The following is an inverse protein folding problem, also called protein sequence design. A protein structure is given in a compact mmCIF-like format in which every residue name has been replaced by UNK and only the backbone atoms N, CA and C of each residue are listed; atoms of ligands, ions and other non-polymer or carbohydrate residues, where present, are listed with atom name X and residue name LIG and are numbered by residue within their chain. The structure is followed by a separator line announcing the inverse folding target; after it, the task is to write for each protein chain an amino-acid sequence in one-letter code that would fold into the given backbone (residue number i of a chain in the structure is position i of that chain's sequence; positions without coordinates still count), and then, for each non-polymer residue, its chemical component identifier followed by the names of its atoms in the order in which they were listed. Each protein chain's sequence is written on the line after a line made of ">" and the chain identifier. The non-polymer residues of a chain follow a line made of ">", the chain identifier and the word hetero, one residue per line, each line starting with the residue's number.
data_IF_879721614369
#
_entry.id   IF_879721614369
#
_cell.length_a   1.000
_cell.length_b   1.000
_cell.length_c   1.000
_cell.angle_alpha   90.00
_cell.angle_beta   90.00
_cell.angle_gamma   90.00
#
_symmetry.space_group_name_H-M   'P 1'
#
loop_
_entity.id
_entity.type
_entity.pdbx_description
1 polymer ?
#
# COMPACT_ATOMS: atom_id res chain seq x y z
N UNK A 1 13.73 23.46 -21.29
CA UNK A 1 14.66 22.70 -21.56
C UNK A 1 15.76 22.12 -21.14
N UNK A 2 16.61 22.75 -22.80
CA UNK A 2 18.39 22.66 -22.44
C UNK A 2 18.86 22.91 -21.43
N UNK A 3 17.92 23.87 -20.18
CA UNK A 3 18.45 24.35 -19.34
C UNK A 3 18.92 23.79 -17.99
N UNK A 4 17.52 23.37 -17.77
CA UNK A 4 17.38 22.09 -16.73
C UNK A 4 18.52 21.02 -17.11
N UNK A 5 18.40 20.46 -18.39
CA UNK A 5 19.43 19.25 -18.87
C UNK A 5 20.85 19.47 -18.63
N UNK A 6 20.99 20.89 -18.87
CA UNK A 6 22.51 21.31 -18.13
C UNK A 6 22.74 21.76 -16.90
N UNK A 7 21.78 22.16 -16.05
CA UNK A 7 21.86 21.83 -14.52
C UNK A 7 21.87 20.55 -13.96
N UNK A 8 21.22 19.50 -14.55
CA UNK A 8 21.59 17.84 -14.09
C UNK A 8 23.17 17.35 -14.62
N UNK A 9 23.18 18.01 -15.49
CA UNK A 9 25.04 17.79 -16.00
C UNK A 9 26.02 18.54 -15.42
N UNK A 10 25.76 19.55 -15.07
CA UNK A 10 26.63 20.45 -13.89
C UNK A 10 26.57 19.45 -12.52
N UNK A 11 25.67 19.01 -11.95
CA UNK A 11 25.63 18.12 -10.62
C UNK A 11 26.28 16.60 -10.83
N UNK A 12 26.59 16.39 -11.72
CA UNK A 12 27.09 14.93 -12.45
C UNK A 12 26.22 13.81 -12.64
N UNK A 13 24.52 14.63 -12.59
CA UNK A 13 23.53 13.70 -12.97
C UNK A 13 23.93 13.05 -13.91
N UNK A 14 23.98 11.83 -14.26
CA UNK A 14 23.39 10.52 -15.66
C UNK A 14 22.46 10.38 -16.12
N UNK A 15 21.89 11.07 -17.88
CA UNK A 15 20.04 11.49 -17.83
C UNK A 15 20.23 10.32 -19.38
N UNK A 16 19.21 10.06 -19.51
CA UNK A 16 18.87 9.33 -20.86
C UNK A 16 17.35 10.22 -21.01
N UNK A 17 17.56 9.98 -22.17
CA UNK A 17 15.84 10.75 -22.90
C UNK A 17 15.59 9.81 -23.77
N UNK A 18 14.24 9.20 -24.24
CA UNK A 18 14.01 8.31 -25.58
C UNK A 18 12.46 8.92 -25.40
N UNK A 19 12.23 9.07 -27.00
CA UNK A 19 11.07 8.69 -27.46
C UNK A 19 10.15 8.04 -27.11
N UNK A 20 9.31 7.91 -26.07
CA UNK A 20 8.25 7.30 -25.84
C UNK A 20 7.58 7.48 -26.25
N UNK A 21 6.63 8.20 -26.99
CA UNK A 21 5.12 8.35 -28.38
C UNK A 21 4.23 6.86 -28.61
N UNK A 22 5.46 5.84 -29.00
CA UNK A 22 5.24 4.69 -29.43
C UNK A 22 4.15 4.33 -30.86
N UNK A 23 2.86 3.94 -30.41
CA UNK A 23 1.79 4.34 -31.28
C UNK A 23 0.67 4.77 -30.99
N UNK A 24 0.75 5.38 -30.08
CA UNK A 24 -0.09 6.61 -29.46
C UNK A 24 -0.73 7.68 -30.26
N UNK A 25 0.33 8.33 -31.17
CA UNK A 25 0.59 9.37 -31.57
C UNK A 25 0.57 10.49 -30.76
N UNK A 26 1.06 10.58 -29.87
CA UNK A 26 0.79 11.63 -28.31
C UNK A 26 2.26 11.63 -28.38
N UNK A 27 2.89 13.07 -28.13
CA UNK A 27 4.40 13.22 -27.76
C UNK A 27 4.16 12.43 -26.74
N UNK A 28 5.57 11.63 -26.09
CA UNK A 28 5.70 11.21 -25.10
C UNK A 28 7.54 11.36 -25.02
N UNK A 29 7.98 11.39 -23.67
CA UNK A 29 9.65 12.01 -23.74
C UNK A 29 9.55 11.17 -22.40
N UNK A 30 10.38 9.96 -22.18
CA UNK A 30 10.86 8.76 -21.39
C UNK A 30 12.16 9.75 -20.86
N UNK A 31 12.24 9.80 -19.94
CA UNK A 31 13.45 10.18 -18.97
C UNK A 31 14.23 9.22 -17.83
N UNK A 32 15.13 8.89 -17.79
CA UNK A 32 15.43 8.24 -16.50
C UNK A 32 16.98 9.05 -16.22
N UNK A 33 17.26 9.10 -15.30
CA UNK A 33 18.69 10.06 -14.20
C UNK A 33 18.60 9.00 -13.29
N UNK A 34 20.13 8.77 -12.88
CA UNK A 34 20.60 8.62 -11.36
C UNK A 34 22.08 9.44 -11.40
N UNK A 35 22.55 9.71 -10.14
CA UNK A 35 23.91 10.04 -9.56
C UNK A 35 24.65 8.74 -9.23
N UNK A 36 25.49 8.67 -10.04
CA UNK A 36 27.19 7.33 -10.38
C UNK A 36 27.39 7.84 -9.21
N UNK A 37 27.68 8.90 -8.82
CA UNK A 37 28.33 9.16 -7.34
C UNK A 37 28.09 8.68 -6.17
N UNK A 38 26.70 8.76 -5.74
CA UNK A 38 26.01 7.62 -4.53
C UNK A 38 24.71 6.55 -5.10
N UNK A 39 24.70 6.34 -6.34
CA UNK A 39 24.01 4.69 -6.63
C UNK A 39 24.80 3.92 -6.49
N UNK A 40 24.65 2.23 -5.87
CA UNK A 40 23.14 2.09 -5.24
C UNK A 40 22.92 2.61 -4.18
N UNK A 41 23.37 3.20 -3.01
CA UNK A 41 24.07 3.40 -1.66
C UNK A 41 23.32 4.68 -1.32
N UNK A 42 23.41 5.60 -1.68
CA UNK A 42 22.73 6.90 -1.06
C UNK A 42 21.33 6.67 -2.21
N UNK A 43 21.58 7.44 -3.57
CA UNK A 43 20.36 7.59 -4.77
C UNK A 43 19.85 5.85 -4.91
N UNK A 44 18.88 6.44 -6.13
CA UNK A 44 17.89 5.58 -6.69
C UNK A 44 17.95 6.14 -7.87
N UNK A 45 17.63 5.13 -9.00
CA UNK A 45 17.40 5.55 -10.48
C UNK A 45 16.03 5.47 -10.36
N UNK A 46 15.82 6.95 -11.19
CA UNK A 46 14.89 8.08 -11.16
C UNK A 46 13.95 7.47 -12.81
N UNK A 47 12.98 6.94 -12.71
CA UNK A 47 12.51 7.03 -14.46
C UNK A 47 11.05 7.55 -14.52
N UNK A 48 11.21 8.35 -15.00
CA UNK A 48 9.29 8.80 -15.26
C UNK A 48 9.03 9.61 -17.07
N UNK A 49 7.69 9.48 -17.47
CA UNK A 49 7.84 10.07 -18.44
C UNK A 49 6.68 11.04 -18.60
N UNK A 50 6.78 12.13 -19.47
CA UNK A 50 6.42 13.54 -19.55
C UNK A 50 5.44 13.28 -20.91
N UNK A 51 4.31 13.33 -20.98
CA UNK A 51 3.30 13.45 -22.21
C UNK A 51 2.31 14.77 -22.15
N UNK A 52 2.09 15.42 -23.23
CA UNK A 52 0.97 16.65 -23.08
C UNK A 52 1.03 16.35 -25.01
N UNK A 53 0.47 17.52 -25.07
CA UNK A 53 0.04 17.94 -26.92
C UNK A 53 1.27 18.18 -27.64
N UNK A 54 2.11 18.48 -26.68
CA UNK A 54 3.74 19.18 -27.43
C UNK A 54 5.11 18.62 -27.38
N UNK A 55 5.51 18.50 -28.04
CA UNK A 55 6.69 17.75 -28.05
C UNK A 55 7.54 18.47 -26.64
N UNK A 56 7.84 19.78 -26.77
CA UNK A 56 8.61 20.54 -26.15
C UNK A 56 8.33 20.59 -24.68
N UNK A 57 7.00 20.77 -24.29
CA UNK A 57 6.16 20.64 -23.12
C UNK A 57 6.60 19.13 -22.46
N UNK A 58 6.07 18.50 -23.52
CA UNK A 58 6.58 16.63 -23.05
C UNK A 58 7.73 16.27 -22.20
N UNK A 59 8.84 17.07 -22.96
CA UNK A 59 10.25 16.96 -22.82
C UNK A 59 10.28 17.84 -21.21
N UNK A 60 9.84 19.11 -21.05
CA UNK A 60 9.96 20.12 -20.05
C UNK A 60 9.36 19.12 -18.62
N UNK A 61 8.30 18.73 -19.07
CA UNK A 61 7.52 17.70 -18.15
C UNK A 61 8.35 16.64 -17.72
N UNK A 62 9.06 16.05 -18.29
CA UNK A 62 9.58 14.80 -18.13
C UNK A 62 10.84 14.76 -17.26
N UNK A 63 11.48 16.34 -17.78
CA UNK A 63 12.97 16.80 -16.87
C UNK A 63 12.10 17.74 -15.64
N UNK A 64 10.98 18.18 -15.46
CA UNK A 64 10.70 18.07 -13.58
C UNK A 64 10.04 17.70 -12.96
N UNK A 65 9.66 15.99 -13.53
CA UNK A 65 8.72 14.92 -12.97
C UNK A 65 10.27 14.36 -12.16
N UNK A 66 11.55 14.64 -13.02
CA UNK A 66 12.86 13.89 -12.45
C UNK A 66 13.23 14.81 -11.22
N UNK A 67 13.34 16.44 -11.35
CA UNK A 67 13.72 17.13 -10.15
C UNK A 67 12.73 16.59 -9.03
N UNK A 68 11.22 16.61 -9.75
CA UNK A 68 10.70 16.50 -8.18
C UNK A 68 10.54 15.19 -7.51
N UNK A 69 10.84 14.13 -8.10
CA UNK A 69 11.41 13.05 -7.54
C UNK A 69 12.41 12.70 -6.58
N UNK A 70 13.74 13.01 -8.07
CA UNK A 70 14.86 13.23 -7.26
C UNK A 70 14.95 14.47 -5.88
N UNK A 71 13.72 14.73 -4.66
CA UNK A 71 14.04 16.04 -4.14
C UNK A 71 15.27 16.00 -3.24
N UNK A 72 16.06 14.92 -2.93
CA UNK A 72 17.39 15.00 -3.03
C UNK A 72 17.88 13.74 -3.05
N UNK A 73 19.00 13.35 -4.01
CA UNK A 73 19.61 11.80 -4.50
C UNK A 73 20.17 10.89 -3.15
N UNK A 74 19.95 12.02 -1.97
CA UNK A 74 20.30 11.43 -0.72
C UNK A 74 19.54 11.03 0.00
N UNK A 75 18.16 10.95 -0.17
CA UNK A 75 17.46 10.32 0.38
C UNK A 75 16.31 9.26 0.24
N UNK A 76 16.05 7.91 0.63
CA UNK A 76 15.26 7.01 0.19
C UNK A 76 13.63 7.33 0.29
N UNK A 77 13.15 7.78 -1.18
CA UNK A 77 11.82 8.17 -0.55
C UNK A 77 11.06 6.95 -0.58
N UNK A 78 9.57 7.63 0.24
CA UNK A 78 8.45 6.50 0.25
C UNK A 78 7.61 6.41 -1.07
N UNK A 79 7.84 7.37 -1.58
CA UNK A 79 7.22 7.71 -3.21
C UNK A 79 7.05 6.55 -4.04
N UNK A 80 5.91 6.45 -4.54
CA UNK A 80 5.80 4.65 -5.15
C UNK A 80 5.28 5.28 -6.52
N UNK A 81 6.88 5.21 -7.30
CA UNK A 81 6.27 5.78 -8.68
C UNK A 81 5.29 4.84 -9.97
N UNK A 82 4.69 5.81 -11.05
CA UNK A 82 3.74 5.31 -11.68
C UNK A 82 4.59 4.86 -12.80
N UNK A 83 5.71 4.52 -13.14
CA UNK A 83 6.58 3.65 -13.76
C UNK A 83 7.22 2.56 -12.99
N UNK A 84 8.04 1.77 -13.94
CA UNK A 84 8.99 0.54 -12.96
C UNK A 84 9.71 1.20 -12.59
N UNK A 85 9.95 0.80 -10.64
CA UNK A 85 11.33 1.13 -10.15
C UNK A 85 12.36 0.20 -10.73
N UNK A 86 13.94 0.56 -10.45
CA UNK A 86 14.69 -0.10 -11.45
C UNK A 86 15.58 -0.51 -10.15
N UNK A 87 15.89 -1.66 -9.63
CA UNK A 87 17.17 -1.61 -8.96
C UNK A 87 18.43 -1.43 -8.84
N UNK A 88 18.69 -2.17 -10.66
CA UNK A 88 20.04 -2.05 -11.02
C UNK A 88 20.11 -1.32 -12.55
N UNK A 89 21.29 -1.13 -12.75
CA UNK A 89 21.30 -0.11 -14.03
C UNK A 89 20.91 -1.52 -15.16
N UNK A 90 20.83 -2.77 -14.96
CA UNK A 90 20.90 -3.66 -16.30
C UNK A 90 19.53 -4.25 -16.71
N UNK A 91 18.84 -3.76 -15.18
CA UNK A 91 16.93 -3.87 -15.46
C UNK A 91 16.37 -2.67 -16.35
N UNK A 92 17.34 -1.30 -15.76
CA UNK A 92 16.89 -0.58 -17.25
C UNK A 92 17.65 -0.04 -18.23
N UNK A 93 18.91 -1.19 -18.68
CA UNK A 93 19.60 -1.10 -20.14
C UNK A 93 18.98 -0.62 -21.14
N UNK A 94 17.97 -1.35 -21.30
CA UNK A 94 16.66 -0.97 -23.17
C UNK A 94 16.79 0.65 -23.10
N UNK A 95 16.70 1.56 -21.99
CA UNK A 95 16.29 3.01 -21.76
C UNK A 95 17.80 3.74 -22.15
N UNK A 96 19.26 3.11 -21.38
CA UNK A 96 20.36 3.58 -21.88
C UNK A 96 21.20 2.96 -23.19
N UNK A 97 20.81 1.92 -23.96
CA UNK A 97 20.86 1.68 -24.93
C UNK A 97 21.79 2.61 -26.13
N UNK A 98 22.48 2.60 -26.88
CA UNK A 98 22.94 3.09 -27.57
C UNK A 98 21.61 3.20 -28.94
N UNK A 99 21.39 4.13 -29.74
CA UNK A 99 20.16 3.91 -30.88
C UNK A 99 20.21 5.11 -31.61
N UNK A 100 19.16 5.15 -32.85
CA UNK A 100 19.52 6.39 -33.27
C UNK A 100 18.71 7.48 -32.99
N UNK A 101 18.97 8.65 -32.43
CA UNK A 101 18.77 9.64 -32.02
C UNK A 101 17.50 10.36 -33.15
N UNK A 102 16.88 11.06 -32.30
CA UNK A 102 15.65 11.82 -33.22
C UNK A 102 15.34 13.28 -32.76
N UNK A 103 15.30 14.30 -33.49
CA UNK A 103 14.61 15.63 -33.34
C UNK A 103 13.74 15.90 -32.39
N UNK A 104 13.17 16.64 -31.33
CA UNK A 104 12.35 16.53 -30.50
C UNK A 104 11.54 17.06 -31.26
N UNK A 105 11.70 17.79 -32.51
CA UNK A 105 10.34 18.42 -33.64
C UNK A 105 9.65 17.33 -34.58
N UNK A 106 10.34 16.15 -34.05
CA UNK A 106 10.07 15.05 -35.15
C UNK A 106 9.13 14.22 -34.29
N UNK A 107 8.75 14.60 -32.97
CA UNK A 107 7.64 13.62 -32.24
C UNK A 107 6.25 14.46 -32.56
N UNK A 108 5.24 13.74 -32.47
CA UNK A 108 3.76 13.89 -33.41
C UNK A 108 3.60 15.37 -32.62
N UNK A 109 3.05 16.23 -32.76
CA UNK A 109 2.75 17.52 -32.41
C UNK A 109 1.45 18.32 -32.79
N UNK A 110 0.36 18.11 -31.52
CA UNK A 110 -1.06 18.21 -31.34
C UNK A 110 -1.44 19.51 -31.05
N UNK A 111 -0.53 20.20 -30.89
CA UNK A 111 -0.89 21.58 -30.11
C UNK A 111 -1.57 22.63 -31.27
N UNK A 112 -2.58 23.25 -30.58
CA UNK A 112 -3.52 24.10 -31.02
C UNK A 112 -3.52 25.65 -30.12
N UNK A 113 -4.05 26.27 -30.82
CA UNK A 113 -4.28 27.71 -29.99
C UNK A 113 -5.68 26.98 -29.06
N UNK A 114 -6.29 26.49 -29.47
CA UNK A 114 -7.30 26.19 -28.85
C UNK A 114 -7.40 25.01 -28.28
N UNK A 115 -7.60 24.97 -26.81
CA UNK A 115 -7.45 23.59 -25.72
C UNK A 115 -8.41 22.23 -26.39
N UNK A 116 -9.74 23.26 -26.58
CA UNK A 116 -10.63 22.22 -27.11
C UNK A 116 -9.95 21.25 -28.40
N UNK A 117 -9.53 21.93 -29.39
CA UNK A 117 -8.79 21.11 -30.62
C UNK A 117 -7.65 20.39 -30.08
N UNK A 118 -7.03 21.19 -29.01
CA UNK A 118 -5.88 20.00 -28.68
C UNK A 118 -6.42 18.49 -28.09
N UNK A 119 -7.55 18.86 -26.95
CA UNK A 119 -8.30 17.41 -26.66
C UNK A 119 -8.57 16.16 -27.47
N UNK A 120 -9.29 17.35 -28.33
CA UNK A 120 -10.34 16.20 -29.67
C UNK A 120 -8.92 15.74 -30.51
N UNK A 121 -7.89 16.10 -30.93
CA UNK A 121 -6.62 15.66 -31.14
C UNK A 121 -6.38 14.73 -30.08
N UNK A 122 -5.89 14.62 -29.41
CA UNK A 122 -5.79 13.94 -28.57
C UNK A 122 -6.55 12.12 -28.48
N UNK A 123 -7.60 12.66 -28.37
CA UNK A 123 -8.68 11.58 -28.03
C UNK A 123 -8.71 11.11 -29.38
N UNK A 124 -8.62 11.71 -30.40
CA UNK A 124 -8.42 10.81 -32.26
C UNK A 124 -7.71 10.13 -32.68
N UNK A 125 -6.07 10.30 -31.46
CA UNK A 125 -4.76 9.93 -31.56
C UNK A 125 -5.02 8.44 -31.06
N UNK A 126 -5.48 7.95 -30.05
CA UNK A 126 -6.08 7.23 -28.97
C UNK A 126 -7.22 5.91 -29.97
N UNK A 127 -8.42 6.73 -30.18
CA UNK A 127 -9.16 6.21 -30.79
C UNK A 127 -8.58 5.36 -31.97
N UNK A 128 -7.49 5.65 -32.86
CA UNK A 128 -6.56 5.38 -34.08
C UNK A 128 -6.19 3.38 -33.70
N UNK A 129 -5.68 3.37 -32.26
CA UNK A 129 -5.39 2.40 -31.90
C UNK A 129 -6.71 1.53 -30.75
N UNK A 130 -7.82 1.61 -31.28
CA UNK A 130 -8.69 1.28 -30.69
C UNK A 130 -8.83 1.67 -29.35
N UNK A 131 -8.24 2.57 -28.46
CA UNK A 131 -8.35 3.03 -27.25
C UNK A 131 -9.69 4.10 -27.00
N UNK A 132 -11.20 3.56 -26.52
CA UNK A 132 -11.80 4.63 -26.06
C UNK A 132 -11.73 5.22 -25.32
N UNK A 133 -11.72 6.62 -25.24
CA UNK A 133 -11.59 7.50 -23.67
C UNK A 133 -13.05 8.00 -23.19
N UNK A 134 -13.19 7.97 -21.86
CA UNK A 134 -14.59 7.77 -21.13
C UNK A 134 -14.12 8.87 -20.02
N UNK A 135 -15.05 10.08 -19.52
CA UNK A 135 -14.29 11.17 -18.95
C UNK A 135 -15.74 11.27 -18.20
N UNK A 136 -15.51 11.32 -16.81
CA UNK A 136 -16.44 11.67 -15.95
C UNK A 136 -15.86 13.31 -15.47
N UNK A 137 -17.04 13.86 -15.07
CA UNK A 137 -16.97 15.09 -14.62
C UNK A 137 -17.52 14.82 -12.93
N UNK A 138 -16.41 15.48 -12.40
CA UNK A 138 -16.24 15.61 -10.90
C UNK A 138 -15.89 16.34 -10.08
N UNK A 139 -16.50 17.56 -11.25
CA UNK A 139 -16.27 19.07 -10.83
C UNK A 139 -17.43 19.42 -9.29
N UNK A 140 -16.54 19.56 -8.21
CA UNK A 140 -17.60 20.24 -6.76
C UNK A 140 -18.52 21.20 -7.38
N UNK A 141 -19.89 21.05 -6.91
CA UNK A 141 -20.44 22.24 -7.38
C UNK A 141 -20.47 23.75 -6.67
N UNK A 142 -19.72 23.82 -5.81
CA UNK A 142 -19.31 25.24 -4.81
C UNK A 142 -18.04 25.26 -5.48
N UNK A 143 -17.14 24.73 -6.00
CA UNK A 143 -15.78 24.84 -6.14
C UNK A 143 -15.29 26.17 -7.08
N UNK A 144 -15.97 25.82 -8.37
CA UNK A 144 -16.23 26.13 -9.45
C UNK A 144 -14.60 25.91 -10.28
N UNK A 145 -13.97 24.65 -9.98
CA UNK A 145 -12.90 24.62 -10.47
C UNK A 145 -13.13 23.34 -11.51
N UNK A 146 -13.13 22.75 -12.58
CA UNK A 146 -13.16 21.89 -13.92
C UNK A 146 -12.59 20.52 -13.24
N UNK A 147 -12.89 19.55 -12.99
CA UNK A 147 -12.50 18.86 -12.64
C UNK A 147 -12.81 17.42 -12.94
N UNK A 148 -11.68 16.68 -14.36
CA UNK A 148 -12.74 15.25 -14.78
C UNK A 148 -11.94 14.24 -14.61
N UNK A 149 -12.21 12.95 -14.45
CA UNK A 149 -11.52 11.81 -14.21
C UNK A 149 -11.47 11.13 -15.37
N UNK A 150 -10.58 10.64 -16.20
CA UNK A 150 -10.57 9.82 -17.40
C UNK A 150 -10.57 8.62 -17.43
N UNK A 151 -10.94 7.44 -17.89
CA UNK A 151 -10.72 6.24 -18.14
C UNK A 151 -10.54 5.98 -19.24
N UNK A 152 -9.85 4.74 -19.78
CA UNK A 152 -8.81 4.38 -20.94
C UNK A 152 -9.15 3.02 -21.09
N UNK A 153 -9.83 2.51 -21.01
CA UNK A 153 -10.07 0.95 -21.03
C UNK A 153 -8.91 0.69 -21.88
N UNK A 154 -8.19 -0.70 -21.54
CA UNK A 154 -7.18 -1.17 -21.95
C UNK A 154 -5.39 -0.43 -21.43
N UNK A 155 -5.60 0.93 -21.14
CA UNK A 155 -4.49 1.65 -20.81
C UNK A 155 -4.40 0.60 -19.13
N UNK A 156 -2.91 0.74 -18.66
CA UNK A 156 -2.70 0.08 -17.84
C UNK A 156 -2.74 1.59 -16.65
N UNK A 157 -3.23 1.50 -15.75
CA UNK A 157 -3.24 2.61 -14.70
C UNK A 157 -2.51 2.29 -13.31
N UNK A 158 -1.45 2.78 -13.37
CA UNK A 158 -0.30 2.07 -12.19
C UNK A 158 0.35 1.25 -12.00
N UNK A 159 1.29 0.75 -12.19
CA UNK A 159 1.96 -0.67 -12.36
C UNK A 159 1.20 -1.65 -10.80
N UNK A 160 0.64 -0.65 -9.79
CA UNK A 160 0.03 -2.18 -8.91
C UNK A 160 -1.17 -2.13 -9.30
N UNK A 161 -1.90 -1.82 -10.16
CA UNK A 161 -3.08 -2.57 -11.01
C UNK A 161 -3.29 -3.33 -11.93
N UNK A 162 -1.85 -3.74 -12.16
CA UNK A 162 -1.92 -5.05 -12.94
C UNK A 162 -2.13 -6.50 -12.33
N UNK A 163 -3.30 -6.63 -12.63
CA UNK A 163 -4.38 -7.64 -12.03
C UNK A 163 -5.18 -7.01 -10.63
N UNK A 164 -5.52 -5.70 -10.97
CA UNK A 164 -6.72 -5.21 -9.97
C UNK A 164 -8.05 -5.43 -10.88
N UNK A 165 -8.77 -6.40 -10.44
CA UNK A 165 -10.44 -6.16 -11.27
C UNK A 165 -11.20 -5.06 -10.37
N UNK A 166 -11.72 -4.68 -11.72
CA UNK A 166 -12.41 -3.10 -11.00
C UNK A 166 -13.74 -3.62 -9.96
N UNK A 167 -14.46 -4.68 -9.79
CA UNK A 167 -15.34 -4.93 -8.98
C UNK A 167 -14.71 -5.28 -7.53
N UNK A 168 -13.65 -6.37 -7.57
CA UNK A 168 -12.67 -5.73 -6.18
C UNK A 168 -12.37 -4.54 -5.70
N UNK A 169 -11.94 -3.42 -6.80
CA UNK A 169 -11.30 -2.28 -5.97
C UNK A 169 -12.71 -1.68 -5.78
N UNK A 170 -14.04 -1.68 -6.13
CA UNK A 170 -14.87 -0.83 -6.44
C UNK A 170 -15.63 -1.37 -5.16
N UNK A 171 -15.92 -2.50 -4.60
CA UNK A 171 -15.95 -3.28 -3.33
C UNK A 171 -15.44 -2.50 -2.12
N UNK A 172 -14.05 -2.85 -2.22
CA UNK A 172 -12.85 -2.20 -1.11
C UNK A 172 -13.10 -0.66 -1.08
N UNK A 173 -13.39 0.03 -1.77
CA UNK A 173 -13.95 1.50 -1.41
C UNK A 173 -15.07 2.10 -1.28
N UNK A 174 -16.10 0.93 -1.29
CA UNK A 174 -17.19 0.86 -0.99
C UNK A 174 -17.41 1.13 0.68
N UNK A 175 -16.46 0.08 0.93
CA UNK A 175 -16.30 -0.07 2.41
C UNK A 175 -15.85 0.69 3.43
N UNK A 176 -14.65 1.22 2.60
CA UNK A 176 -13.87 2.26 2.88
C UNK A 176 -14.40 3.52 3.13
N UNK A 177 -15.10 3.82 2.43
CA UNK A 177 -15.95 5.29 2.01
C UNK A 177 -16.90 5.66 2.70
N UNK A 178 -17.89 4.58 2.75
CA UNK A 178 -19.47 4.87 2.84
C UNK A 178 -19.68 4.04 4.50
N UNK A 179 -20.51 4.37 5.53
CA UNK A 179 -21.55 3.89 6.45
C UNK A 179 -21.76 2.34 6.16
N UNK A 180 -21.71 1.81 7.08
CA UNK A 180 -21.81 -0.25 6.58
C UNK A 180 -23.01 -0.48 5.80
N UNK A 181 -23.97 0.30 6.18
CA UNK A 181 -25.44 0.04 5.98
C UNK A 181 -25.36 0.68 4.15
N UNK A 182 -25.33 1.87 4.04
CA UNK A 182 -24.94 2.42 2.71
C UNK A 182 -23.96 0.99 1.84
N UNK A 183 -22.84 0.60 2.16
CA UNK A 183 -21.91 -0.10 1.66
C UNK A 183 -22.25 -1.44 1.43
N UNK A 184 -23.22 -2.12 2.12
CA UNK A 184 -24.08 -2.91 1.89
C UNK A 184 -24.94 -2.84 0.59
N UNK A 185 -25.84 -1.85 0.85
CA UNK A 185 -26.78 -1.92 -0.49
C UNK A 185 -25.74 -1.66 -2.08
N UNK A 186 -24.33 -1.20 -2.26
CA UNK A 186 -23.80 -0.77 -3.51
C UNK A 186 -23.06 -2.05 -3.41
N UNK A 187 -22.47 -3.28 -2.49
CA UNK A 187 -21.99 -4.36 -2.31
C UNK A 187 -22.72 -5.50 -3.16
N UNK A 188 -24.75 -4.94 -2.80
CA UNK A 188 -25.02 -6.35 -3.70
C UNK A 188 -25.29 -5.92 -4.77
N UNK A 189 -25.26 -4.55 -5.23
CA UNK A 189 -25.51 -3.76 -6.73
C UNK A 189 -24.33 -4.31 -7.23
N UNK A 190 -23.74 -4.72 -6.66
CA UNK A 190 -21.88 -5.23 -7.18
C UNK A 190 -22.10 -6.94 -7.77
N UNK A 191 -22.70 -7.75 -6.75
CA UNK A 191 -22.95 -9.04 -6.94
C UNK A 191 -23.70 -9.06 -7.85
N UNK A 192 -24.73 -8.03 -8.07
CA UNK A 192 -25.65 -8.44 -8.91
C UNK A 192 -25.61 -8.37 -11.01
N UNK A 193 -24.68 -7.23 -10.58
CA UNK A 193 -23.83 -6.94 -11.90
C UNK A 193 -22.79 -8.18 -12.20
N UNK A 194 -21.54 -8.66 -11.64
CA UNK A 194 -20.48 -9.22 -11.76
C UNK A 194 -20.70 -10.74 -11.16
N UNK A 195 -21.64 -11.34 -10.08
CA UNK A 195 -22.49 -12.48 -9.87
C UNK A 195 -21.68 -12.55 -8.83
N UNK A 196 -21.85 -13.62 -8.07
CA UNK A 196 -20.99 -14.17 -6.64
C UNK A 196 -19.79 -14.38 -6.92
N UNK A 197 -19.16 -13.88 -6.14
CA UNK A 197 -17.14 -13.96 -5.90
C UNK A 197 -16.96 -13.64 -4.40
N UNK A 198 -16.03 -14.19 -4.27
CA UNK A 198 -14.89 -14.53 -2.65
C UNK A 198 -15.04 -12.72 -2.71
N UNK A 199 -14.69 -11.72 -3.45
CA UNK A 199 -14.62 -10.48 -2.64
C UNK A 199 -15.38 -9.61 -2.18
N UNK A 200 -16.76 -9.98 -3.10
CA UNK A 200 -17.39 -9.31 -2.28
C UNK A 200 -18.28 -10.19 -1.14
N UNK A 201 -18.43 -11.25 -1.08
CA UNK A 201 -18.51 -11.82 0.24
C UNK A 201 -17.34 -11.41 1.30
N UNK A 202 -16.13 -11.44 1.35
CA UNK A 202 -15.12 -10.80 2.32
C UNK A 202 -15.15 -9.58 2.70
N UNK A 203 -15.61 -8.42 1.54
CA UNK A 203 -15.89 -6.87 2.12
C UNK A 203 -17.38 -6.77 2.93
N UNK A 204 -18.38 -7.72 2.44
CA UNK A 204 -19.39 -7.76 2.76
C UNK A 204 -19.01 -8.21 4.83
N UNK A 205 -18.37 -9.41 4.90
CA UNK A 205 -18.05 -9.89 5.91
C UNK A 205 -17.28 -8.95 6.72
N UNK A 206 -16.02 -8.19 6.02
CA UNK A 206 -15.59 -7.27 6.95
C UNK A 206 -16.22 -5.89 7.18
N UNK A 207 -17.18 -5.86 6.85
CA UNK A 207 -18.03 -4.48 7.19
C UNK A 207 -18.96 -4.93 8.27
N UNK A 208 -19.27 -5.99 8.57
CA UNK A 208 -19.98 -6.39 9.42
C UNK A 208 -18.98 -7.07 10.99
N UNK A 209 -17.37 -7.17 10.68
CA UNK A 209 -16.51 -7.12 11.41
C UNK A 209 -16.60 -5.75 12.44
N UNK A 210 -16.62 -4.70 11.33
CA UNK A 210 -16.44 -3.06 11.84
C UNK A 210 -16.99 -2.68 12.31
N UNK A 211 -18.64 -3.31 12.30
CA UNK A 211 -19.95 -2.99 12.89
C UNK A 211 -20.04 -4.35 14.47
N UNK A 212 -18.85 -4.90 14.77
CA UNK A 212 -19.03 -5.51 15.80
C UNK A 212 -19.72 -6.84 15.87
N UNK A 213 -20.45 -7.01 14.65
CA UNK A 213 -21.20 -8.29 14.35
C UNK A 213 -20.27 -9.49 13.73
N UNK A 214 -19.69 -9.89 14.74
CA UNK A 214 -18.60 -11.05 14.87
C UNK A 214 -18.84 -12.44 14.13
N UNK A 215 -20.18 -12.76 14.63
CA UNK A 215 -20.71 -14.25 14.59
C UNK A 215 -21.42 -13.95 12.87
N UNK A 216 -21.65 -12.70 12.30
CA UNK A 216 -22.53 -13.21 10.64
C UNK A 216 -20.93 -12.79 9.88
N UNK A 217 -19.90 -11.95 10.44
CA UNK A 217 -18.65 -12.03 10.19
C UNK A 217 -17.95 -12.88 10.01
N UNK A 218 -18.29 -13.49 10.50
CA UNK A 218 -17.13 -15.13 10.45
C UNK A 218 -18.13 -15.98 9.72
N UNK A 219 -19.29 -16.09 9.47
CA UNK A 219 -19.85 -16.98 8.64
C UNK A 219 -19.44 -16.41 7.19
N UNK A 220 -19.75 -15.51 6.69
CA UNK A 220 -19.23 -14.55 5.23
C UNK A 220 -18.09 -14.95 5.17
N UNK A 221 -17.14 -14.53 6.30
CA UNK A 221 -15.34 -15.30 5.47
C UNK A 221 -15.05 -16.68 5.37
N UNK A 222 -15.57 -17.44 6.45
CA UNK A 222 -16.24 -18.56 5.99
C UNK A 222 -16.68 -19.14 4.59
N UNK A 223 -17.58 -18.83 4.21
CA UNK A 223 -18.49 -18.64 2.67
C UNK A 223 -17.41 -18.18 1.64
N UNK A 224 -16.66 -16.86 1.98
CA UNK A 224 -15.83 -16.77 1.05
C UNK A 224 -14.58 -17.61 0.61
N UNK A 225 -13.99 -18.30 1.34
CA UNK A 225 -13.35 -19.86 1.91
C UNK A 225 -13.54 -20.43 0.52
N UNK A 226 -14.97 -21.02 0.72
CA UNK A 226 -15.86 -21.94 -0.35
C UNK A 226 -15.66 -21.62 -1.30
N UNK A 227 -15.49 -20.08 -1.90
CA UNK A 227 -15.40 -19.22 -3.17
C UNK A 227 -14.22 -19.40 -3.97
N UNK A 228 -13.27 -19.77 -3.62
CA UNK A 228 -11.97 -20.42 -4.01
C UNK A 228 -11.28 -18.80 -4.64
N UNK A 229 -10.99 -18.45 -3.07
CA UNK A 229 -10.47 -16.98 -2.85
C UNK A 229 -9.15 -17.41 -3.87
N UNK A 230 -8.62 -16.10 -4.38
CA UNK A 230 -6.76 -16.09 -4.79
C UNK A 230 -5.94 -16.78 -3.47
N UNK A 231 -4.92 -17.59 -3.87
CA UNK A 231 -4.04 -17.89 -3.15
C UNK A 231 -3.67 -17.18 -1.98
N UNK A 232 -3.07 -15.72 -2.61
CA UNK A 232 -2.54 -14.49 -2.12
C UNK A 232 -3.58 -14.12 -0.90
N UNK A 233 -4.75 -14.14 -0.80
CA UNK A 233 -5.74 -13.65 0.08
C UNK A 233 -6.11 -14.63 1.10
N UNK A 234 -5.70 -15.60 0.84
CA UNK A 234 -6.22 -16.92 1.90
C UNK A 234 -5.74 -16.83 3.10
N UNK A 235 -4.37 -16.03 3.65
CA UNK A 235 -3.50 -15.49 4.60
C UNK A 235 -4.56 -14.43 5.16
N UNK A 236 -5.11 -13.82 4.45
CA UNK A 236 -6.10 -12.14 4.69
C UNK A 236 -7.51 -12.97 5.50
N UNK A 237 -7.80 -13.72 4.78
CA UNK A 237 -8.86 -14.13 5.01
C UNK A 237 -8.89 -15.42 6.43
N UNK A 238 -7.80 -15.79 6.67
CA UNK A 238 -8.00 -16.52 8.11
C UNK A 238 -7.95 -15.94 9.24
N UNK A 239 -7.23 -14.57 9.10
CA UNK A 239 -6.90 -13.47 10.11
C UNK A 239 -8.01 -12.84 10.17
N UNK A 240 -8.40 -12.63 9.72
CA UNK A 240 -10.38 -12.23 9.44
C UNK A 240 -11.03 -12.80 10.30
N UNK A 241 -11.08 -14.42 10.23
CA UNK A 241 -11.86 -15.23 10.91
C UNK A 241 -11.08 -15.27 11.99
N UNK A 242 -9.47 -15.30 12.42
CA UNK A 242 -9.32 -15.72 14.18
C UNK A 242 -9.37 -14.30 14.59
N UNK A 243 -9.84 -12.91 14.04
CA UNK A 243 -9.99 -11.65 15.06
C UNK A 243 -11.64 -11.82 15.13
N UNK A 244 -12.36 -12.42 14.25
CA UNK A 244 -14.08 -12.79 14.74
C UNK A 244 -13.87 -13.85 16.06
N UNK A 245 -13.47 -14.79 15.74
CA UNK A 245 -13.25 -15.46 16.63
C UNK A 245 -12.95 -15.21 17.72
N UNK A 246 -11.80 -14.41 18.17
CA UNK A 246 -11.38 -13.83 18.83
C UNK A 246 -12.24 -13.17 19.79
N UNK A 247 -13.03 -12.22 19.06
CA UNK A 247 -13.92 -11.34 19.51
C UNK A 247 -15.39 -12.44 20.49
N UNK A 248 -15.52 -13.47 19.38
CA UNK A 248 -16.39 -14.02 19.95
C UNK A 248 -16.02 -14.95 21.39
N UNK A 249 -14.20 -15.38 21.72
CA UNK A 249 -14.34 -16.00 22.85
C UNK A 249 -13.63 -16.76 22.48
N UNK A 250 -13.86 -17.50 21.66
CA UNK A 250 -13.57 -19.05 20.78
C UNK A 250 -11.93 -18.82 20.72
N UNK A 251 -11.32 -18.35 21.42
CA UNK A 251 -9.61 -18.78 21.51
C UNK A 251 -8.59 -19.41 20.86
N UNK A 252 -9.21 -20.94 20.93
CA UNK A 252 -8.78 -21.98 20.56
C UNK A 252 -9.07 -22.24 18.69
N UNK A 253 -9.86 -22.08 18.50
CA UNK A 253 -10.41 -21.76 16.77
C UNK A 253 -9.72 -20.32 16.31
N UNK A 254 -9.62 -19.46 17.25
CA UNK A 254 -9.16 -18.60 16.40
C UNK A 254 -7.55 -19.08 16.59
N UNK A 255 -6.41 -19.58 17.44
CA UNK A 255 -5.27 -19.82 17.04
C UNK A 255 -4.96 -21.31 15.98
N UNK A 256 -6.29 -22.15 15.69
CA UNK A 256 -5.98 -22.79 14.18
C UNK A 256 -6.85 -21.96 12.93
N UNK A 257 -7.33 -20.92 13.07
CA UNK A 257 -7.43 -19.69 11.90
C UNK A 257 -6.01 -19.26 11.64
N UNK A 258 -5.31 -18.63 12.92
CA UNK A 258 -4.15 -17.78 12.71
C UNK A 258 -2.99 -19.17 12.18
N UNK A 259 -2.88 -20.00 12.69
CA UNK A 259 -1.94 -21.30 12.23
C UNK A 259 -1.92 -21.67 10.80
N UNK A 260 -3.41 -21.42 10.43
CA UNK A 260 -3.48 -21.29 8.68
C UNK A 260 -3.06 -19.99 7.81
N UNK A 261 -3.85 -19.32 8.78
CA UNK A 261 -3.12 -17.79 7.92
C UNK A 261 -1.81 -17.87 8.02
N UNK A 262 -0.69 -18.33 9.35
CA UNK A 262 0.75 -18.09 8.54
C UNK A 262 1.58 -19.20 7.80
N UNK A 263 0.15 -20.57 7.52
CA UNK A 263 0.80 -21.44 6.17
C UNK A 263 0.65 -21.15 5.19
N UNK A 264 -0.14 -19.79 4.69
CA UNK A 264 -0.39 -18.84 3.59
C UNK A 264 0.72 -17.76 3.22
N UNK A 265 1.19 -16.95 4.41
CA UNK A 265 1.48 -15.98 4.88
C UNK A 265 2.53 -15.87 5.80
N UNK A 266 3.65 -16.53 6.45
CA UNK A 266 4.42 -15.81 7.82
C UNK A 266 4.78 -14.43 7.77
N UNK A 267 4.86 -13.51 7.38
CA UNK A 267 5.10 -11.98 7.27
C UNK A 267 4.13 -11.02 7.52
N UNK A 268 3.38 -11.50 7.89
CA UNK A 268 1.61 -10.75 8.35
C UNK A 268 1.80 -11.17 9.72
N UNK A 269 2.54 -9.71 10.58
CA UNK A 269 2.84 -9.44 11.51
C UNK A 269 1.64 -9.34 12.18
N UNK A 270 0.27 -9.28 11.90
CA UNK A 270 -0.97 -9.22 12.40
C UNK A 270 -1.29 -10.54 12.77
N UNK A 271 -0.93 -11.46 12.29
CA UNK A 271 -0.89 -13.42 12.53
C UNK A 271 -0.88 -13.61 13.79
N UNK A 272 0.28 -13.28 14.54
CA UNK A 272 1.21 -13.54 15.65
C UNK A 272 0.88 -12.34 16.85
N UNK A 273 0.20 -11.28 16.35
CA UNK A 273 -0.47 -10.45 17.78
C UNK A 273 -1.97 -10.94 17.95
N UNK A 274 -2.22 -11.23 17.47
CA UNK A 274 -3.88 -11.82 17.46
C UNK A 274 -3.75 -13.39 17.80
N UNK A 275 -2.64 -13.54 17.25
CA UNK A 275 -2.14 -15.40 17.92
C UNK A 275 -1.61 -15.58 19.61
N UNK A 276 -0.81 -14.34 19.29
CA UNK A 276 -0.45 -14.30 20.90
C UNK A 276 -1.59 -13.77 21.92
N UNK A 277 -2.42 -12.95 21.80
CA UNK A 277 -3.29 -12.45 22.60
C UNK A 277 -4.57 -13.87 22.85
N UNK A 278 -4.72 -14.79 22.03
CA UNK A 278 -5.84 -15.49 22.10
C UNK A 278 -4.67 -16.69 22.74
N UNK A 279 -3.45 -17.08 22.96
CA UNK A 279 -2.94 -17.65 23.87
C UNK A 279 -2.97 -17.55 25.52
N UNK A 280 -2.50 -15.93 25.47
CA UNK A 280 -2.78 -15.24 26.77
C UNK A 280 -4.15 -15.25 27.31
N UNK A 281 -5.18 -15.49 26.54
CA UNK A 281 -6.47 -15.76 27.04
C UNK A 281 -6.51 -17.02 27.30
N UNK A 282 -5.72 -18.42 26.77
CA UNK A 282 -5.96 -19.83 27.07
C UNK A 282 -5.13 -20.14 27.81
N UNK A 283 -4.18 -18.91 29.00
CA UNK A 283 -3.51 -19.00 29.87
C UNK A 283 -2.27 -19.74 29.63
N UNK A 284 -1.82 -19.81 28.30
CA UNK A 284 -0.65 -20.51 27.63
C UNK A 284 0.45 -19.03 27.66
N UNK A 285 0.66 -18.67 28.60
CA UNK A 285 1.79 -17.29 28.93
C UNK A 285 2.86 -17.71 27.95
N UNK A 286 3.81 -18.45 27.88
CA UNK A 286 4.98 -18.78 27.68
C UNK A 286 5.06 -18.80 25.88
N UNK A 287 3.65 -19.97 25.20
CA UNK A 287 3.47 -20.18 23.71
C UNK A 287 3.37 -18.16 23.49
N UNK A 288 2.32 -18.12 24.08
CA UNK A 288 2.24 -16.32 24.10
C UNK A 288 3.22 -15.29 23.68
N UNK A 289 4.19 -15.50 24.55
CA UNK A 289 5.64 -14.83 24.47
C UNK A 289 6.10 -15.17 23.23
N UNK A 290 6.40 -16.18 23.18
CA UNK A 290 7.20 -17.03 21.61
C UNK A 290 6.58 -16.61 20.60
N UNK A 291 5.42 -16.50 20.62
CA UNK A 291 4.22 -15.57 19.44
C UNK A 291 4.76 -14.01 19.26
N UNK A 292 4.78 -13.77 20.22
CA UNK A 292 4.78 -11.95 20.37
C UNK A 292 6.00 -11.72 19.71
N UNK A 293 7.37 -12.64 20.48
CA UNK A 293 8.59 -12.16 19.84
C UNK A 293 8.64 -12.29 18.54
N UNK A 294 8.05 -13.77 17.71
CA UNK A 294 7.68 -13.26 15.90
C UNK A 294 6.89 -12.18 15.34
N UNK A 295 6.19 -11.89 16.40
CA UNK A 295 5.65 -10.42 16.04
C UNK A 295 6.64 -9.58 15.77
N UNK A 296 7.32 -9.29 16.73
CA UNK A 296 8.49 -8.30 17.21
C UNK A 296 10.05 -8.51 15.97
N UNK A 297 10.24 -9.70 15.94
CA UNK A 297 10.92 -9.82 14.50
C UNK A 297 10.06 -9.09 12.92
N UNK A 298 9.29 -8.99 12.90
CA UNK A 298 8.83 -8.51 11.77
C UNK A 298 8.18 -6.84 11.94
N UNK A 299 8.43 -6.56 12.81
CA UNK A 299 7.98 -5.07 13.37
C UNK A 299 8.76 -4.39 14.39
N UNK A 300 10.04 -4.51 14.75
CA UNK A 300 11.00 -3.98 16.20
C UNK A 300 9.86 -2.59 16.42
N UNK A 301 9.30 -2.22 16.09
CA UNK A 301 8.78 -1.10 16.54
C UNK A 301 7.21 -1.01 16.77
N UNK A 302 6.97 -2.06 17.35
CA UNK A 302 5.65 -2.93 18.05
C UNK A 302 5.18 -2.24 19.45
N UNK A 303 5.01 -1.36 20.06
CA UNK A 303 5.29 -1.10 21.07
C UNK A 303 3.84 -1.69 22.14
N UNK A 304 2.71 -2.24 21.59
CA UNK A 304 1.76 -3.37 21.91
C UNK A 304 2.36 -4.60 22.28
N UNK A 305 3.24 -5.04 21.41
CA UNK A 305 3.80 -6.62 21.31
C UNK A 305 4.49 -6.75 22.89
N UNK A 306 5.49 -5.47 22.57
CA UNK A 306 6.62 -5.21 24.23
C UNK A 306 5.33 -5.58 25.41
N UNK A 307 4.43 -4.58 25.44
CA UNK A 307 3.29 -4.46 26.20
C UNK A 307 2.44 -5.75 27.05
N UNK A 308 2.68 -6.62 25.40
CA UNK A 308 1.78 -8.24 25.89
C UNK A 308 2.75 -9.37 25.89
N UNK A 309 4.12 -9.31 25.98
CA UNK A 309 4.97 -9.78 26.52
C UNK A 309 5.18 -9.67 28.00
N UNK A 310 5.16 -7.84 28.00
CA UNK A 310 5.35 -7.94 29.81
C UNK A 310 3.90 -8.79 30.84
N UNK A 311 2.59 -8.23 29.99
CA UNK A 311 1.77 -8.99 30.74
C UNK A 311 2.11 -10.21 30.41
N UNK A 312 2.65 -10.94 29.83
CA UNK A 312 2.43 -12.60 30.12
C UNK A 312 3.80 -12.70 30.76
N UNK A 313 4.50 -12.00 30.90
CA UNK A 313 5.48 -12.37 31.92
C UNK A 313 5.35 -12.19 33.45
N UNK A 314 4.50 -11.17 33.65
CA UNK A 314 4.07 -11.05 35.12
C UNK A 314 3.17 -12.07 35.30
N UNK A 315 2.47 -12.63 34.38
CA UNK A 315 1.48 -13.52 35.00
C UNK A 315 2.43 -15.01 35.35
N UNK A 316 3.66 -15.13 34.80
CA UNK A 316 4.45 -15.95 34.81
C UNK A 316 5.16 -16.04 36.37
N UNK A 317 5.45 -14.47 36.54
CA UNK A 317 5.55 -14.20 37.72
C UNK A 317 6.89 -13.33 37.81
N UNK A 318 7.63 -13.05 36.44
CA UNK A 318 8.74 -12.55 36.05
C UNK A 318 8.51 -10.54 36.19
N UNK A 319 8.28 -10.45 37.25
CA UNK A 319 7.76 -9.05 37.68
C UNK A 319 9.18 -7.85 37.10
N UNK A 320 9.86 -7.81 37.47
CA UNK A 320 11.32 -7.39 37.10
C UNK A 320 11.03 -7.20 35.69
N UNK A 321 11.44 -7.98 34.97
CA UNK A 321 11.39 -8.07 33.23
C UNK A 321 9.82 -7.77 32.60
N UNK A 322 9.11 -7.98 33.18
CA UNK A 322 7.39 -7.22 32.72
C UNK A 322 7.56 -5.85 33.09
N UNK A 323 8.44 -4.95 34.27
CA UNK A 323 8.60 -4.11 34.25
C UNK A 323 9.03 -3.13 33.17
N UNK A 324 10.28 -4.14 32.87
CA UNK A 324 11.30 -3.11 31.46
C UNK A 324 10.51 -2.98 30.62
N UNK A 325 10.04 -4.36 29.95
CA UNK A 325 8.96 -4.32 28.73
C UNK A 325 7.96 -3.06 29.18
N UNK A 326 7.57 -3.26 29.78
CA UNK A 326 6.18 -1.89 30.06
C UNK A 326 6.53 -1.06 29.84
N UNK A 327 8.09 -0.22 30.57
CA UNK A 327 8.70 0.85 30.35
C UNK A 327 9.06 1.19 28.63
N UNK A 328 9.35 -0.03 28.16
CA UNK A 328 10.07 0.21 26.61
C UNK A 328 8.85 0.31 25.95
N UNK A 329 7.29 -0.17 26.42
CA UNK A 329 6.40 0.00 25.15
C UNK A 329 5.53 1.74 25.16
N UNK A 330 5.94 1.91 26.73
CA UNK A 330 5.76 3.10 26.58
C UNK A 330 6.37 4.46 26.40
N UNK A 331 7.81 4.10 26.14
CA UNK A 331 8.69 4.79 25.40
C UNK A 331 8.36 4.90 23.95
N UNK A 332 8.06 4.15 23.95
CA UNK A 332 7.45 3.78 21.96
C UNK A 332 6.37 4.09 22.00
N UNK A 333 5.01 4.11 22.65
CA UNK A 333 3.91 4.80 22.60
C UNK A 333 3.43 4.92 24.15
N UNK A 334 3.33 5.97 24.56
CA UNK A 334 2.31 7.05 25.86
C UNK A 334 1.08 6.23 26.17
N UNK A 335 0.67 6.00 25.34
CA UNK A 335 -1.10 5.97 25.41
C UNK A 335 -1.55 4.50 25.39
N UNK A 336 -0.65 3.43 25.73
CA UNK A 336 -0.79 2.03 25.91
C UNK A 336 -1.05 1.81 27.30
N UNK A 337 -2.67 2.36 27.63
CA UNK A 337 -2.99 2.85 29.22
C UNK A 337 -2.60 1.30 29.94
N UNK A 338 -3.30 -0.20 29.36
CA UNK A 338 -2.98 -1.15 30.42
C UNK A 338 -1.51 -1.40 30.38
N UNK A 339 -0.97 -0.59 29.83
CA UNK A 339 0.69 -1.11 30.27
C UNK A 339 1.45 -0.16 32.09
N UNK A 340 0.77 1.20 31.25
CA UNK A 340 0.85 2.05 32.16
C UNK A 340 0.20 1.58 33.63
N UNK A 341 -0.93 1.15 33.38
CA UNK A 341 -1.62 0.65 34.75
C UNK A 341 -0.67 0.03 34.97
N UNK A 342 -0.17 -1.02 34.52
CA UNK A 342 0.29 -2.40 35.12
C UNK A 342 1.83 -1.95 36.10
N UNK A 343 2.48 -0.60 35.25
CA UNK A 343 3.37 -0.05 35.68
C UNK A 343 3.40 -0.05 37.26
N UNK A 344 2.28 0.85 37.32
CA UNK A 344 1.99 1.72 38.32
C UNK A 344 1.57 0.66 39.52
N UNK A 345 1.28 -0.40 39.36
CA UNK A 345 0.77 -1.63 40.06
C UNK A 345 2.10 -2.00 40.72
N UNK A 346 2.97 -2.58 39.55
CA UNK A 346 4.42 -3.46 40.18
C UNK A 346 5.44 -2.58 40.49
N UNK A 347 5.59 -1.41 40.36
CA UNK A 347 6.70 -0.81 40.80
C UNK A 347 7.00 -0.51 42.40
N UNK A 348 5.69 -0.90 42.98
CA UNK A 348 5.98 -0.42 43.95
C UNK A 348 6.59 -2.32 44.91
N UNK A 349 5.60 -2.70 44.32
CA UNK A 349 5.91 -4.37 45.23
C UNK A 349 7.30 -5.09 44.79
N UNK A 350 8.07 -4.03 43.66
CA UNK A 350 9.64 -4.36 43.67
C UNK A 350 10.24 -3.81 44.48
N UNK A 351 9.81 -2.28 45.01
CA UNK A 351 10.77 -1.39 45.23
C UNK A 351 10.70 -2.13 47.15
N UNK A 352 9.06 -2.43 47.40
CA UNK A 352 8.98 -3.23 48.55
C UNK A 352 9.94 -4.51 48.70
N UNK A 353 10.22 -5.34 47.93
CA UNK A 353 11.04 -6.45 47.91
C UNK A 353 12.63 -6.27 47.72
N UNK A 354 12.79 -5.37 47.38
CA UNK A 354 14.50 -4.58 47.09
C UNK A 354 15.24 -4.31 48.37
N UNK A 355 13.89 -3.27 49.11
CA UNK A 355 14.39 -2.22 50.13
C UNK A 355 14.23 -3.21 51.63
N UNK A 356 13.90 -4.47 52.08
CA UNK A 356 14.12 -5.40 52.67
C UNK A 356 14.95 -6.01 52.84
N UNK A 357 16.10 -5.67 52.23
CA UNK A 357 17.45 -7.11 52.19
C UNK A 357 18.43 -6.82 53.38
#
# INVERSE_FOLDING_TARGET
>A
ALELVDKFQRAGIRMFLRDFSLDTGIPTVGALAYDPDSFPHWSEIVFTAGTTSNPEKSLCRALTEIAQLAGDFENRTSYRPTLPKYQTLEEAAYLMADGPSVSIRELPDLTDANLKVEIERCVAALNRIDLEVLTIDVTHPRLEIPAVYTIIPGAHFLDHTRNTDFAQHAARTIVNSLPPAAAAHHLRRLEQLFGPRYDFTFFQAHSLELQGDAERALTLFETALTQQPDARELASIHVHIGSCLKDLGRYREAVEALDRAAAHNEELKEIYNLKGFCLYQLKQHQAAIEVFEKAIELDPGSAIDYANIGSNLRELGHLEEAVRLYKMALELDPEIEFARTNLVKLEPQLAAATGGA
#
